data_IF_396107608858
#
_entry.id   IF_396107608858
#
_cell.length_a   1.000
_cell.length_b   1.000
_cell.length_c   1.000
_cell.angle_alpha   90.00
_cell.angle_beta   90.00
_cell.angle_gamma   90.00
#
_symmetry.space_group_name_H-M   'P 1'
#
loop_
_entity.id
_entity.type
_entity.pdbx_description
1 polymer ?
#
# COMPACT_ATOMS: atom_id res chain seq x y z
N UNK A 1 80.72 -23.91 -30.20
CA UNK A 1 80.64 -23.24 -28.66
C UNK A 1 80.10 -22.14 -28.78
N UNK A 2 78.86 -21.20 -29.15
CA UNK A 2 78.11 -20.20 -28.99
C UNK A 2 76.69 -20.05 -28.15
N UNK A 3 76.81 -19.45 -27.18
CA UNK A 3 75.28 -19.56 -26.05
C UNK A 3 74.62 -19.80 -26.54
N UNK A 4 73.45 -20.35 -26.09
CA UNK A 4 71.81 -20.01 -26.58
C UNK A 4 71.63 -19.38 -25.05
N UNK A 5 70.97 -18.24 -25.58
CA UNK A 5 69.71 -17.22 -24.54
C UNK A 5 68.76 -17.86 -24.97
N UNK A 6 68.07 -18.42 -23.44
CA UNK A 6 66.58 -18.56 -23.79
C UNK A 6 65.58 -17.42 -23.33
N UNK A 7 64.29 -17.04 -24.34
CA UNK A 7 63.68 -15.95 -24.11
C UNK A 7 62.96 -16.90 -23.47
N UNK A 8 62.77 -16.24 -21.96
CA UNK A 8 61.55 -16.33 -21.11
C UNK A 8 60.42 -15.59 -21.52
N UNK A 9 59.81 -16.43 -22.52
CA UNK A 9 58.10 -15.69 -22.44
C UNK A 9 57.54 -15.98 -21.22
N UNK A 10 57.17 -14.21 -20.67
CA UNK A 10 56.53 -14.27 -19.96
C UNK A 10 54.89 -14.57 -20.21
N UNK A 11 54.48 -16.00 -20.12
CA UNK A 11 53.12 -16.01 -20.29
C UNK A 11 52.35 -15.12 -19.14
N UNK A 12 51.53 -14.23 -19.77
CA UNK A 12 51.02 -13.03 -18.77
C UNK A 12 49.72 -14.33 -19.18
N UNK A 13 49.37 -14.79 -17.59
CA UNK A 13 47.96 -15.88 -17.49
C UNK A 13 47.04 -14.52 -17.67
N UNK A 14 46.18 -14.58 -18.83
CA UNK A 14 45.21 -13.71 -18.59
C UNK A 14 43.91 -14.73 -17.59
N UNK A 15 44.04 -14.22 -16.61
CA UNK A 15 43.14 -14.43 -15.29
C UNK A 15 41.33 -13.96 -16.07
N UNK A 16 41.12 -14.72 -17.04
CA UNK A 16 39.72 -14.44 -17.45
C UNK A 16 38.75 -14.63 -16.62
N UNK A 17 38.44 -12.86 -16.11
CA UNK A 17 37.57 -12.94 -14.52
C UNK A 17 36.36 -13.38 -15.10
N UNK A 18 35.51 -14.77 -15.06
CA UNK A 18 34.62 -15.33 -15.22
C UNK A 18 33.59 -14.44 -14.29
N UNK A 19 32.76 -13.69 -15.00
CA UNK A 19 31.17 -13.10 -14.40
C UNK A 19 31.09 -13.38 -13.64
N UNK A 20 30.80 -12.92 -12.27
CA UNK A 20 30.74 -13.62 -10.93
C UNK A 20 29.38 -13.98 -11.00
N UNK A 21 28.99 -14.97 -11.06
CA UNK A 21 28.20 -15.83 -10.56
C UNK A 21 27.66 -15.52 -9.22
N UNK A 22 25.77 -15.24 -9.28
CA UNK A 22 25.29 -14.96 -7.84
C UNK A 22 24.95 -16.72 -7.32
N UNK A 23 25.73 -16.57 -5.91
CA UNK A 23 25.27 -18.49 -5.17
C UNK A 23 23.74 -17.64 -4.51
N UNK A 24 22.87 -18.92 -4.52
CA UNK A 24 21.47 -18.22 -4.10
C UNK A 24 22.10 -19.54 -2.43
N UNK A 25 21.45 -18.76 -1.59
CA UNK A 25 22.09 -19.25 -0.45
C UNK A 25 20.20 -19.32 0.37
N UNK A 26 19.54 -18.84 0.05
CA UNK A 26 18.30 -19.07 0.59
C UNK A 26 17.13 -19.19 -0.32
N UNK A 27 16.09 -20.16 -0.39
CA UNK A 27 15.18 -20.30 -1.38
C UNK A 27 13.49 -20.39 -0.83
N UNK A 28 12.51 -19.56 -1.10
CA UNK A 28 11.39 -19.80 -0.23
C UNK A 28 10.10 -19.34 -0.72
N UNK A 29 8.92 -19.96 -0.86
CA UNK A 29 7.87 -19.30 -1.57
C UNK A 29 7.03 -18.06 -0.74
N UNK A 30 6.58 -16.89 -1.67
CA UNK A 30 5.43 -15.83 -1.09
C UNK A 30 4.39 -16.22 -2.01
N UNK A 31 3.27 -16.26 -2.05
CA UNK A 31 2.02 -16.35 -2.84
C UNK A 31 2.21 -16.48 -4.27
N UNK A 32 2.53 -17.60 -4.82
CA UNK A 32 3.14 -18.00 -5.65
C UNK A 32 4.66 -17.70 -6.69
N UNK A 33 5.44 -17.00 -5.61
CA UNK A 33 6.46 -16.73 -6.45
C UNK A 33 7.59 -17.25 -5.42
N UNK A 34 8.39 -17.53 -5.97
CA UNK A 34 9.83 -18.21 -5.60
C UNK A 34 10.86 -16.81 -5.35
N UNK A 35 10.74 -16.96 -4.06
CA UNK A 35 12.01 -15.56 -3.63
C UNK A 35 13.12 -16.36 -3.16
N UNK A 36 14.64 -15.99 -3.70
CA UNK A 36 15.72 -16.58 -3.25
C UNK A 36 16.43 -15.35 -2.74
N UNK A 37 17.61 -15.60 -1.86
CA UNK A 37 18.48 -14.61 -1.65
C UNK A 37 19.62 -14.77 -2.00
N UNK A 38 20.32 -13.76 -2.43
CA UNK A 38 22.05 -14.09 -3.22
C UNK A 38 22.83 -13.32 -2.38
N UNK A 39 24.09 -14.45 -2.61
CA UNK A 39 25.62 -13.41 -2.42
C UNK A 39 26.18 -13.62 -4.13
N UNK A 40 26.91 -12.84 -3.86
CA UNK A 40 28.37 -12.23 -5.04
C UNK A 40 29.23 -13.79 -5.05
N UNK A 41 29.62 -14.64 -5.77
CA UNK A 41 30.19 -15.51 -5.54
C UNK A 41 31.59 -15.28 -4.89
N UNK A 42 32.37 -14.37 -5.56
CA UNK A 42 33.55 -13.63 -5.44
C UNK A 42 34.19 -13.05 -3.79
N UNK A 43 33.18 -12.40 -3.25
CA UNK A 43 33.00 -11.35 -1.88
C UNK A 43 32.51 -12.34 -0.84
N UNK A 44 31.56 -13.17 -1.30
CA UNK A 44 30.53 -13.90 -0.80
C UNK A 44 29.53 -12.91 0.23
N UNK A 45 29.72 -11.90 -0.03
CA UNK A 45 28.44 -10.75 0.80
C UNK A 45 27.26 -10.68 0.06
N UNK A 46 26.39 -10.71 0.57
CA UNK A 46 25.21 -10.42 -0.05
C UNK A 46 24.90 -9.27 -1.15
N UNK A 47 24.16 -10.13 -2.05
CA UNK A 47 24.45 -8.87 -3.26
C UNK A 47 22.62 -8.90 -3.52
N UNK A 48 22.02 -9.22 -3.40
CA UNK A 48 19.93 -8.81 -4.19
C UNK A 48 19.40 -9.97 -3.19
N UNK A 49 17.75 -9.74 -3.17
CA UNK A 49 17.02 -10.76 -2.90
C UNK A 49 16.32 -10.81 -4.77
N UNK A 50 15.96 -12.22 -4.87
CA UNK A 50 15.08 -11.74 -5.98
C UNK A 50 13.75 -12.25 -6.04
N UNK A 51 13.00 -12.07 -6.58
CA UNK A 51 11.25 -12.92 -6.49
C UNK A 51 11.51 -13.60 -8.50
N UNK A 52 10.51 -14.35 -8.59
CA UNK A 52 10.94 -15.09 -9.68
C UNK A 52 9.43 -15.86 -10.13
N UNK A 53 8.07 -15.52 -11.21
CA UNK A 53 7.61 -16.48 -11.43
C UNK A 53 7.47 -17.12 -12.85
N UNK A 54 7.17 -18.25 -13.39
CA UNK A 54 6.95 -18.42 -14.82
C UNK A 54 5.57 -18.28 -15.71
N UNK A 55 5.97 -17.74 -16.91
CA UNK A 55 4.55 -17.22 -17.32
C UNK A 55 4.16 -18.29 -18.22
N UNK A 56 2.73 -18.66 -18.79
CA UNK A 56 2.22 -19.09 -19.94
C UNK A 56 2.84 -18.85 -21.34
N UNK A 57 3.70 -17.57 -21.30
CA UNK A 57 4.14 -16.94 -22.48
C UNK A 57 5.49 -17.61 -22.80
N UNK A 58 6.27 -18.19 -21.80
CA UNK A 58 7.29 -18.98 -21.98
C UNK A 58 8.38 -17.73 -21.42
N UNK A 59 7.69 -16.75 -20.47
CA UNK A 59 8.77 -15.48 -19.88
C UNK A 59 8.45 -16.32 -18.65
N UNK A 60 9.82 -16.06 -17.69
CA UNK A 60 9.97 -15.91 -16.25
C UNK A 60 9.74 -14.48 -16.09
N UNK A 61 8.85 -13.34 -15.32
CA UNK A 61 8.93 -12.21 -14.52
C UNK A 61 9.99 -12.34 -13.28
N UNK A 62 10.78 -11.79 -12.86
CA UNK A 62 11.50 -11.42 -12.10
C UNK A 62 11.49 -10.13 -11.33
N UNK A 63 11.74 -9.70 -10.09
CA UNK A 63 12.39 -8.67 -9.41
C UNK A 63 13.05 -9.01 -8.59
N UNK A 64 13.57 -7.96 -8.41
CA UNK A 64 14.96 -7.85 -7.28
C UNK A 64 15.46 -6.30 -6.32
N UNK A 65 15.73 -6.67 -5.35
CA UNK A 65 15.70 -5.87 -4.31
C UNK A 65 17.54 -5.67 -4.00
N UNK A 66 18.26 -4.95 -4.20
CA UNK A 66 20.16 -5.08 -4.25
C UNK A 66 20.28 -4.79 -2.55
N UNK A 67 21.63 -5.01 -1.91
CA UNK A 67 22.33 -4.53 -1.05
C UNK A 67 22.06 -3.08 -0.78
N UNK A 68 22.21 -2.35 -1.68
CA UNK A 68 22.12 -0.63 -2.28
C UNK A 68 20.42 -0.24 -1.55
N UNK A 69 19.48 -1.50 -2.04
CA UNK A 69 18.21 -0.92 -1.89
C UNK A 69 17.82 -0.63 -3.05
N UNK A 70 18.59 -0.81 -4.31
CA UNK A 70 18.17 -0.44 -5.73
C UNK A 70 16.93 -1.85 -6.29
N UNK A 71 16.37 -1.46 -7.08
CA UNK A 71 15.27 -2.21 -7.43
C UNK A 71 15.40 -2.74 -8.77
N UNK A 72 14.78 -3.42 -9.29
CA UNK A 72 14.87 -3.87 -10.47
C UNK A 72 13.73 -4.88 -10.88
N UNK A 73 13.60 -4.75 -12.28
CA UNK A 73 12.18 -5.77 -12.96
C UNK A 73 13.74 -6.34 -13.87
N UNK A 74 13.16 -7.68 -14.33
CA UNK A 74 14.02 -8.36 -15.05
C UNK A 74 12.55 -9.66 -15.79
N UNK A 75 13.36 -9.98 -17.46
CA UNK A 75 12.46 -10.88 -17.91
C UNK A 75 14.09 -12.19 -18.51
N UNK A 76 13.59 -13.15 -18.48
CA UNK A 76 14.07 -14.12 -19.08
C UNK A 76 13.63 -15.30 -19.49
N UNK A 77 14.15 -16.39 -20.19
CA UNK A 77 13.83 -16.77 -21.69
C UNK A 77 15.01 -18.27 -21.80
N UNK A 78 14.25 -19.02 -22.09
CA UNK A 78 15.33 -20.19 -22.34
C UNK A 78 16.07 -20.34 -23.52
N UNK A 79 14.92 -19.69 -24.54
CA UNK A 79 14.93 -19.35 -26.17
C UNK A 79 15.58 -18.45 -26.43
N UNK A 80 16.01 -17.47 -25.54
CA UNK A 80 17.09 -15.88 -25.94
C UNK A 80 18.68 -16.47 -26.10
N UNK A 81 19.11 -15.72 -26.90
CA UNK A 81 20.39 -15.55 -27.07
C UNK A 81 21.01 -14.01 -26.89
N UNK A 82 21.06 -13.90 -26.04
CA UNK A 82 20.99 -11.97 -25.59
C UNK A 82 22.54 -12.02 -25.63
N UNK A 83 22.99 -11.04 -26.45
CA UNK A 83 24.55 -10.83 -26.22
C UNK A 83 24.85 -9.65 -24.73
N UNK A 84 25.59 -10.42 -24.14
CA UNK A 84 25.75 -9.74 -22.22
C UNK A 84 26.31 -8.57 -22.59
N UNK A 85 25.52 -7.19 -21.60
CA UNK A 85 26.12 -6.02 -22.07
C UNK A 85 25.27 -5.07 -22.58
N UNK A 86 24.87 -5.93 -23.53
CA UNK A 86 23.73 -4.82 -24.62
C UNK A 86 22.62 -4.57 -24.37
N UNK A 87 22.66 -3.42 -24.53
CA UNK A 87 21.40 -2.59 -24.02
C UNK A 87 19.86 -2.58 -25.06
N UNK A 88 18.57 -2.28 -23.81
CA UNK A 88 17.28 -2.63 -24.58
C UNK A 88 16.45 -1.70 -24.61
N UNK A 89 15.60 -0.82 -24.88
CA UNK A 89 14.51 -0.27 -24.74
C UNK A 89 13.17 -0.77 -24.49
N UNK A 90 12.58 -0.84 -23.43
CA UNK A 90 11.75 -1.60 -22.13
C UNK A 90 10.87 -0.41 -22.63
N UNK A 91 9.73 -0.72 -22.75
CA UNK A 91 8.20 0.19 -22.56
C UNK A 91 7.49 -0.72 -21.33
N UNK A 92 6.78 -0.33 -20.07
CA UNK A 92 6.51 -0.99 -19.26
C UNK A 92 5.03 -0.47 -18.75
N UNK A 93 4.02 -0.95 -19.19
CA UNK A 93 2.91 -0.15 -18.71
C UNK A 93 1.98 -1.12 -17.81
N UNK A 94 1.69 -0.86 -16.66
CA UNK A 94 0.58 -1.23 -15.59
C UNK A 94 -0.60 -0.30 -15.86
N UNK A 95 -1.58 -1.69 -15.80
CA UNK A 95 -2.52 -1.61 -16.31
C UNK A 95 -3.15 -0.47 -17.35
N UNK A 96 -3.99 0.33 -17.09
CA UNK A 96 -4.15 1.36 -18.30
C UNK A 96 -3.16 2.87 -17.83
N UNK A 97 -2.11 2.52 -16.98
CA UNK A 97 -1.57 4.21 -16.53
C UNK A 97 -0.78 4.30 -18.38
N UNK A 98 0.06 5.49 -18.06
CA UNK A 98 1.42 5.81 -18.89
C UNK A 98 2.30 4.83 -19.22
N UNK A 99 2.40 4.06 -20.54
CA UNK A 99 3.96 3.77 -20.44
C UNK A 99 5.30 4.63 -20.09
N UNK A 100 6.26 3.73 -18.88
CA UNK A 100 6.91 3.70 -18.51
C UNK A 100 7.84 3.31 -19.24
N UNK A 101 9.25 4.07 -19.98
CA UNK A 101 10.12 3.97 -20.60
C UNK A 101 11.50 4.00 -20.33
N UNK A 102 11.79 2.67 -20.09
CA UNK A 102 13.12 2.03 -19.41
C UNK A 102 14.39 1.05 -19.91
N UNK A 103 15.64 2.01 -19.58
CA UNK A 103 16.91 1.33 -20.79
C UNK A 103 17.02 -0.52 -19.79
N UNK A 104 16.75 -1.50 -20.37
CA UNK A 104 17.44 -2.40 -19.59
C UNK A 104 18.69 -2.76 -20.23
N UNK A 105 19.22 -4.16 -19.83
CA UNK A 105 20.49 -4.53 -19.87
C UNK A 105 20.66 -6.20 -19.80
N UNK A 106 21.06 -6.63 -21.03
CA UNK A 106 21.27 -8.03 -21.00
C UNK A 106 22.49 -8.26 -20.03
N UNK A 107 22.37 -9.33 -19.08
CA UNK A 107 22.80 -9.43 -17.89
C UNK A 107 24.03 -10.58 -18.37
N UNK A 108 22.92 -12.01 -18.84
CA UNK A 108 23.44 -13.31 -19.50
C UNK A 108 22.82 -13.36 -20.71
N UNK A 109 23.25 -13.86 -21.15
CA UNK A 109 22.51 -14.62 -22.71
C UNK A 109 20.98 -15.12 -22.48
N UNK A 110 20.11 -15.26 -21.60
CA UNK A 110 18.61 -15.49 -21.27
C UNK A 110 18.06 -14.55 -20.63
N UNK A 111 18.94 -13.58 -19.52
CA UNK A 111 18.56 -12.60 -18.82
C UNK A 111 18.32 -10.99 -19.01
N UNK A 112 17.37 -10.11 -19.38
CA UNK A 112 17.35 -8.95 -19.77
C UNK A 112 16.64 -8.01 -18.42
N UNK A 113 18.04 -6.74 -17.68
CA UNK A 113 17.19 -6.54 -16.32
C UNK A 113 17.36 -5.05 -16.44
N UNK A 114 16.28 -4.24 -16.07
CA UNK A 114 15.91 -2.65 -15.97
C UNK A 114 15.63 -2.64 -14.18
N UNK A 115 17.12 -1.56 -13.93
CA UNK A 115 16.81 -0.87 -12.77
C UNK A 115 15.80 0.15 -12.91
N UNK A 116 14.35 0.37 -11.81
CA UNK A 116 13.84 0.96 -11.57
C UNK A 116 13.73 2.18 -10.89
N UNK A 117 13.34 3.72 -11.20
CA UNK A 117 13.17 4.70 -10.21
C UNK A 117 12.80 4.49 -9.33
N UNK A 118 13.71 4.83 -7.95
CA UNK A 118 13.38 4.98 -6.57
C UNK A 118 12.44 5.79 -6.21
N UNK A 119 11.14 5.08 -6.40
CA UNK A 119 9.70 5.78 -6.04
C UNK A 119 8.57 4.90 -5.97
N UNK A 120 8.76 5.52 -4.80
CA UNK A 120 7.52 4.48 -3.76
C UNK A 120 5.78 4.92 -4.58
N UNK A 121 5.67 5.52 -5.72
CA UNK A 121 4.39 5.52 -6.62
C UNK A 121 4.53 4.78 -7.40
N UNK A 122 6.03 4.79 -8.22
CA UNK A 122 6.45 3.30 -9.24
C UNK A 122 6.29 1.79 -8.68
N UNK A 123 7.21 1.54 -7.51
CA UNK A 123 7.10 0.50 -6.86
C UNK A 123 5.42 0.07 -6.05
N UNK A 124 4.54 1.11 -6.00
CA UNK A 124 3.33 0.27 -5.57
C UNK A 124 2.45 0.51 -7.11
N UNK A 125 2.33 1.19 -7.49
CA UNK A 125 1.88 0.64 -9.28
C UNK A 125 2.42 -1.09 -9.68
N UNK A 126 3.72 -1.31 -9.44
CA UNK A 126 3.31 -2.66 -8.92
C UNK A 126 2.88 -3.65 -8.39
N UNK A 127 2.89 -3.29 -7.11
CA UNK A 127 2.55 -4.26 -5.88
C UNK A 127 1.23 -4.16 -5.90
N UNK A 128 0.73 -3.23 -6.77
CA UNK A 128 -1.17 -3.13 -6.40
C UNK A 128 -1.72 -3.21 -8.29
N UNK A 129 -0.62 -2.97 -9.33
CA UNK A 129 -1.43 -3.07 -10.45
C UNK A 129 -1.83 -4.67 -10.65
N UNK A 130 -2.71 -4.56 -11.39
CA UNK A 130 -3.00 -6.32 -12.02
C UNK A 130 -2.42 -6.95 -13.05
N UNK A 131 -2.55 -6.05 -14.09
CA UNK A 131 -1.44 -6.41 -15.25
C UNK A 131 -0.10 -5.56 -15.82
N UNK A 132 0.82 -6.21 -16.52
CA UNK A 132 1.56 -5.61 -16.87
C UNK A 132 2.23 -6.01 -18.20
N UNK A 133 2.39 -4.97 -19.27
CA UNK A 133 2.39 -4.97 -20.59
C UNK A 133 4.02 -4.52 -20.79
N UNK A 134 4.64 -5.07 -21.16
CA UNK A 134 6.10 -5.17 -21.64
C UNK A 134 6.26 -5.56 -22.92
N UNK A 135 6.95 -4.58 -23.62
CA UNK A 135 7.69 -4.05 -24.97
C UNK A 135 8.95 -4.17 -25.12
N UNK A 136 10.28 -4.78 -26.08
CA UNK A 136 11.01 -4.49 -25.69
C UNK A 136 11.71 -4.26 -27.39
N UNK A 137 12.32 -2.98 -27.56
CA UNK A 137 12.63 -2.60 -29.30
C UNK A 137 11.65 -2.79 -30.03
N UNK A 138 10.29 -2.19 -29.52
CA UNK A 138 8.89 -1.97 -30.36
C UNK A 138 8.96 -3.38 -30.66
N UNK A 139 8.61 -4.25 -30.49
CA UNK A 139 8.39 -5.55 -30.73
C UNK A 139 7.39 -6.34 -30.18
N UNK A 140 6.98 -7.53 -30.19
CA UNK A 140 5.56 -8.05 -29.90
C UNK A 140 5.47 -8.27 -28.17
N UNK A 141 4.12 -7.17 -27.55
CA UNK A 141 3.94 -7.21 -25.95
C UNK A 141 3.88 -8.68 -25.57
N UNK A 142 4.74 -8.51 -24.64
CA UNK A 142 4.38 -9.55 -23.85
C UNK A 142 3.29 -9.16 -22.48
N UNK A 143 2.40 -10.15 -22.23
CA UNK A 143 1.59 -9.58 -20.94
C UNK A 143 1.80 -10.55 -19.19
N UNK A 144 1.64 -9.75 -18.42
CA UNK A 144 1.87 -10.56 -17.47
C UNK A 144 0.59 -9.90 -16.03
N UNK A 145 -0.08 -11.12 -15.60
CA UNK A 145 -0.64 -10.93 -14.63
C UNK A 145 0.37 -10.49 -13.44
N UNK A 146 -0.04 -9.56 -12.34
CA UNK A 146 0.31 -9.07 -10.95
C UNK A 146 -0.04 -9.50 -9.87
N UNK A 147 -0.34 -10.71 -9.73
CA UNK A 147 -1.45 -11.69 -8.77
C UNK A 147 0.24 -11.59 -7.65
N UNK A 148 -0.61 -11.61 -6.26
CA UNK A 148 0.54 -11.72 -5.11
C UNK A 148 2.04 -10.38 -5.51
N UNK A 149 1.70 -9.75 -6.40
CA UNK A 149 3.08 -8.97 -6.25
C UNK A 149 3.34 -8.09 -5.31
N UNK A 150 2.03 -7.56 -4.57
CA UNK A 150 1.69 -6.62 -3.50
C UNK A 150 3.35 -7.44 -2.02
N UNK A 151 2.68 -8.86 -1.83
CA UNK A 151 3.60 -9.89 -0.69
C UNK A 151 4.63 -9.75 -1.56
N UNK A 152 4.88 -10.23 -2.55
CA UNK A 152 6.34 -10.48 -2.88
C UNK A 152 7.06 -9.40 -2.81
N UNK A 153 6.63 -8.45 -3.51
CA UNK A 153 7.66 -7.04 -3.31
C UNK A 153 7.78 -6.58 -1.89
N UNK A 154 6.90 -7.01 -1.09
CA UNK A 154 7.09 -6.12 0.35
C UNK A 154 8.32 -7.37 0.94
N UNK A 155 7.91 -8.37 0.51
CA UNK A 155 9.08 -9.38 1.25
C UNK A 155 10.24 -9.63 0.55
N UNK A 156 10.95 -9.15 -1.05
CA UNK A 156 11.88 -9.01 -0.98
C UNK A 156 12.75 -7.67 -0.88
N UNK A 157 12.14 -6.80 -0.55
CA UNK A 157 12.25 -5.51 0.12
C UNK A 157 13.13 -5.70 1.98
N UNK A 158 12.16 -6.37 2.37
CA UNK A 158 12.10 -6.83 3.82
C UNK A 158 13.77 -8.03 3.88
N UNK A 159 13.48 -8.82 2.62
CA UNK A 159 14.88 -9.59 2.53
C UNK A 159 15.98 -8.90 2.63
N UNK A 160 15.96 -7.64 1.95
CA UNK A 160 16.84 -7.07 1.60
C UNK A 160 18.12 -5.94 3.05
N UNK A 161 16.59 -5.38 3.34
CA UNK A 161 17.00 -4.74 4.40
C UNK A 161 17.19 -6.00 5.35
N UNK A 162 16.94 -7.31 6.04
CA UNK A 162 17.60 -7.93 6.38
C UNK A 162 18.86 -8.69 6.68
N UNK A 163 18.85 -8.49 4.82
CA UNK A 163 20.48 -9.56 4.49
C UNK A 163 21.38 -8.36 4.33
N UNK A 164 21.35 -7.02 4.90
CA UNK A 164 22.23 -5.83 4.63
C UNK A 164 23.20 -6.39 5.35
N UNK A 165 24.53 -6.48 4.70
CA UNK A 165 25.96 -6.95 5.67
C UNK A 165 26.16 -7.97 5.80
N UNK A 166 25.17 -8.97 5.24
CA UNK A 166 25.45 -10.42 5.51
C UNK A 166 26.79 -11.10 4.68
N UNK A 167 27.53 -12.08 5.13
CA UNK A 167 28.44 -12.71 4.55
C UNK A 167 28.40 -13.65 4.23
N UNK A 168 28.46 -14.68 3.74
CA UNK A 168 28.09 -16.23 3.34
C UNK A 168 29.26 -16.49 3.93
N UNK A 169 29.63 -17.21 5.11
CA UNK A 169 30.62 -17.79 5.75
C UNK A 169 31.43 -19.34 4.92
N UNK A 170 32.69 -19.93 5.03
CA UNK A 170 33.15 -21.49 5.05
C UNK A 170 32.76 -22.38 5.76
N UNK A 171 31.64 -22.80 5.44
CA UNK A 171 30.96 -24.05 6.23
C UNK A 171 29.29 -24.20 6.51
N UNK A 172 28.63 -23.75 5.85
CA UNK A 172 27.10 -23.90 5.87
C UNK A 172 26.84 -25.25 5.52
N UNK A 173 26.43 -26.62 6.73
CA UNK A 173 25.60 -27.58 6.79
C UNK A 173 24.24 -26.97 6.17
N UNK A 174 23.96 -28.07 5.08
CA UNK A 174 22.75 -27.84 4.06
C UNK A 174 21.55 -28.41 5.06
N UNK A 175 20.90 -27.71 6.32
CA UNK A 175 19.77 -27.95 6.77
C UNK A 175 19.47 -26.46 6.99
N UNK A 176 17.94 -26.58 7.16
CA UNK A 176 17.08 -24.98 7.51
C UNK A 176 16.79 -25.63 8.76
N UNK A 177 17.38 -24.47 9.68
CA UNK A 177 16.70 -24.58 10.96
C UNK A 177 14.71 -24.03 11.47
N UNK A 178 14.34 -24.96 10.83
CA UNK A 178 13.16 -25.25 12.09
C UNK A 178 12.91 -24.99 13.38
N UNK A 179 13.00 -23.67 13.81
CA UNK A 179 12.23 -23.13 14.97
C UNK A 179 11.01 -23.83 15.48
N UNK A 180 11.92 -25.09 15.96
CA UNK A 180 10.47 -25.68 16.69
C UNK A 180 10.01 -24.99 18.06
N UNK A 181 9.08 -24.39 17.92
CA UNK A 181 7.77 -24.42 18.97
C UNK A 181 6.50 -24.16 18.53
N UNK A 182 6.18 -25.15 18.20
CA UNK A 182 5.04 -26.25 18.47
C UNK A 182 4.55 -26.62 19.90
N UNK A 183 4.38 -26.03 20.78
CA UNK A 183 3.83 -26.45 22.25
C UNK A 183 1.93 -26.73 22.04
N UNK A 184 1.94 -27.24 21.66
CA UNK A 184 0.49 -27.80 21.27
C UNK A 184 -0.22 -28.14 23.24
N UNK A 185 -1.66 -27.15 23.39
CA UNK A 185 -1.72 -27.74 25.04
C UNK A 185 -2.53 -29.15 24.78
N UNK A 186 -2.37 -29.82 25.61
CA UNK A 186 -3.31 -30.79 26.32
C UNK A 186 -3.73 -30.37 27.63
N UNK A 187 -5.19 -30.49 27.60
CA UNK A 187 -6.12 -30.59 28.07
C UNK A 187 -6.63 -31.71 28.69
N UNK A 188 -6.61 -32.16 29.96
CA UNK A 188 -7.65 -33.46 30.75
C UNK A 188 -6.78 -33.66 31.61
N UNK A 189 -7.68 -33.12 33.14
CA UNK A 189 -7.96 -33.66 34.52
C UNK A 189 -7.98 -35.12 34.76
N UNK A 190 -7.27 -35.53 35.96
CA UNK A 190 -7.61 -35.27 37.02
C UNK A 190 -7.15 -35.39 38.96
N UNK A 191 -7.27 -34.32 39.70
CA UNK A 191 -7.29 -34.31 41.27
C UNK A 191 -6.48 -34.97 41.97
N UNK A 192 -6.28 -34.02 43.13
CA UNK A 192 -6.23 -34.35 44.82
C UNK A 192 -5.05 -33.89 45.46
N UNK A 193 -5.90 -33.12 46.69
CA UNK A 193 -5.26 -32.59 47.88
C UNK A 193 -4.31 -31.50 48.19
N UNK A 194 -4.56 -30.25 48.90
CA UNK A 194 -4.34 -29.85 50.33
C UNK A 194 -3.10 -28.77 50.57
N UNK A 195 -3.43 -27.91 51.33
CA UNK A 195 -2.48 -27.24 52.50
C UNK A 195 -1.35 -26.86 51.87
N UNK A 196 -0.54 -25.84 53.16
CA UNK A 196 -1.23 -24.91 53.79
C UNK A 196 -0.60 -23.72 53.44
N UNK A 197 -0.85 -22.49 54.29
CA UNK A 197 -0.15 -21.32 54.78
C UNK A 197 0.52 -19.86 54.18
N UNK A 198 0.07 -18.94 53.83
CA UNK A 198 0.14 -18.05 55.17
C UNK A 198 1.09 -16.84 54.47
N UNK A 199 0.88 -15.84 54.43
CA UNK A 199 1.42 -14.44 55.15
C UNK A 199 2.26 -13.81 53.58
N UNK A 200 1.44 -12.67 53.94
CA UNK A 200 2.06 -11.08 54.29
C UNK A 200 3.24 -10.20 53.50
N UNK A 201 2.81 -8.94 52.85
CA UNK A 201 3.06 -8.07 53.41
C UNK A 201 4.38 -7.21 52.89
N UNK A 202 4.03 -6.11 51.83
CA UNK A 202 4.90 -5.14 52.26
C UNK A 202 5.54 -4.47 50.30
N UNK A 203 4.70 -3.73 49.83
CA UNK A 203 5.60 -2.14 49.44
C UNK A 203 6.97 -1.97 49.31
N UNK A 204 7.04 -1.32 48.43
CA UNK A 204 7.94 -0.41 48.24
C UNK A 204 8.02 0.36 46.96
N UNK A 205 8.06 1.49 46.98
CA UNK A 205 7.77 3.11 46.59
C UNK A 205 8.67 3.60 45.50
N UNK A 206 9.06 4.56 44.74
CA UNK A 206 9.80 5.26 44.01
C UNK A 206 11.82 5.19 44.22
N UNK A 207 12.03 5.68 43.16
CA UNK A 207 11.91 7.29 42.46
C UNK A 207 12.18 7.64 40.86
N UNK A 208 11.28 8.82 40.56
CA UNK A 208 11.23 9.61 39.76
C UNK A 208 12.73 9.67 39.24
N UNK A 209 12.94 10.41 38.04
CA UNK A 209 14.33 11.30 37.89
C UNK A 209 13.57 11.93 36.80
N UNK A 210 13.59 13.22 36.70
CA UNK A 210 13.48 14.16 35.82
C UNK A 210 14.72 14.89 35.48
N UNK A 211 15.17 14.98 33.83
CA UNK A 211 15.50 16.00 33.21
C UNK A 211 15.65 16.81 32.07
N UNK A 212 15.02 17.76 32.57
CA UNK A 212 14.80 19.12 31.29
C UNK A 212 16.15 19.29 30.62
N UNK A 213 16.49 19.54 29.40
CA UNK A 213 17.35 20.66 28.73
C UNK A 213 16.40 20.97 27.38
N UNK A 214 16.33 22.11 27.34
CA UNK A 214 15.71 22.62 26.34
C UNK A 214 16.61 23.17 25.68
N UNK A 215 17.13 22.93 24.41
CA UNK A 215 17.72 24.38 23.13
C UNK A 215 16.78 24.32 22.00
N UNK A 216 16.62 25.91 21.80
CA UNK A 216 15.59 25.64 20.51
C UNK A 216 16.47 26.70 19.10
N UNK A 217 15.15 26.01 18.32
CA UNK A 217 15.60 26.88 17.28
C UNK A 217 15.94 25.69 15.70
N UNK A 218 14.82 26.27 14.57
CA UNK A 218 14.13 26.93 14.11
C UNK A 218 13.51 25.92 12.56
N UNK A 219 12.42 25.76 12.74
CA UNK A 219 11.58 26.96 11.79
C UNK A 219 11.04 26.66 10.45
N UNK A 220 10.14 26.17 9.75
CA UNK A 220 9.41 26.57 9.07
C UNK A 220 8.28 26.20 8.53
N UNK A 221 6.98 27.11 9.17
CA UNK A 221 5.82 27.26 8.37
C UNK A 221 5.46 28.66 7.52
N UNK A 222 5.19 28.36 6.24
CA UNK A 222 4.70 29.50 5.68
C UNK A 222 3.37 29.55 5.85
N UNK A 223 2.86 30.74 6.64
CA UNK A 223 1.47 31.39 6.51
C UNK A 223 1.46 32.52 6.01
N UNK A 224 1.07 32.96 4.29
CA UNK A 224 0.76 33.96 4.12
C UNK A 224 -0.42 34.96 4.53
N UNK A 225 -0.23 36.27 5.13
CA UNK A 225 -0.48 37.18 5.46
C UNK A 225 -1.19 38.21 4.01
N UNK A 226 -2.64 38.38 3.96
CA UNK A 226 -3.47 39.38 3.23
C UNK A 226 -3.41 40.97 3.63
N UNK A 227 -2.77 41.39 2.95
CA UNK A 227 -2.66 43.38 3.24
C UNK A 227 -1.84 43.70 1.61
N UNK A 228 -2.92 44.38 1.04
CA UNK A 228 -3.26 45.72 1.28
C UNK A 228 -3.83 46.68 -0.10
N UNK A 229 -4.37 47.21 -0.52
CA UNK A 229 -4.23 48.69 -1.13
C UNK A 229 -5.87 48.39 -2.10
N UNK A 230 -6.76 49.62 -2.43
CA UNK A 230 -6.61 50.91 -1.88
C UNK A 230 -7.90 51.73 -1.93
N UNK A 231 -8.22 52.81 -1.00
CA UNK A 231 -9.49 53.45 -1.00
C UNK A 231 -9.39 54.49 -2.43
N UNK A 232 -10.45 54.46 -3.32
CA UNK A 232 -10.95 55.54 -3.74
C UNK A 232 -12.35 55.94 -3.99
N UNK A 233 -13.03 56.93 -3.81
CA UNK A 233 -14.19 58.02 -3.40
C UNK A 233 -15.40 57.69 -4.54
N UNK A 234 -16.16 57.72 -3.78
CA UNK A 234 -17.64 58.71 -4.24
C UNK A 234 -18.19 58.60 -5.60
N UNK A 235 -19.14 57.97 -5.71
CA UNK A 235 -20.31 58.64 -7.09
C UNK A 235 -21.82 58.68 -7.03
N UNK A 236 -22.56 59.42 -7.26
CA UNK A 236 -23.44 59.00 -6.32
C UNK A 236 -24.55 58.52 -7.49
N UNK A 237 -26.16 57.44 -6.89
CA UNK A 237 -27.02 57.12 -7.40
C UNK A 237 -28.04 58.14 -8.74
N UNK A 238 -28.52 57.56 -9.61
CA UNK A 238 -29.44 58.09 -10.41
C UNK A 238 -30.97 57.23 -10.73
N UNK A 239 -32.34 58.30 -10.07
CA UNK A 239 -33.36 57.54 -9.64
C UNK A 239 -34.53 56.32 -10.49
N UNK A 240 -34.77 55.95 -10.06
CA UNK A 240 -36.04 54.66 -10.67
C UNK A 240 -36.41 54.67 -11.64
N UNK A 241 -36.12 53.90 -12.26
CA UNK A 241 -38.00 53.43 -13.47
C UNK A 241 -38.48 52.13 -13.06
N UNK A 242 -39.63 52.25 -13.00
CA UNK A 242 -40.24 51.29 -13.05
C UNK A 242 -40.80 50.38 -13.89
N UNK A 243 -40.69 49.22 -13.36
CA UNK A 243 -41.18 48.20 -14.77
C UNK A 243 -42.29 46.99 -13.76
N UNK A 244 -43.14 46.90 -14.60
CA UNK A 244 -44.18 45.95 -14.39
C UNK A 244 -43.80 44.52 -13.48
N UNK A 245 -44.89 43.90 -12.85
CA UNK A 245 -45.02 42.66 -12.66
C UNK A 245 -45.40 41.42 -13.95
N UNK A 246 -44.54 40.18 -13.74
CA UNK A 246 -44.95 39.09 -14.17
C UNK A 246 -44.63 37.96 -13.82
N UNK A 247 -46.25 38.18 -12.66
CA UNK A 247 -46.16 37.06 -12.28
C UNK A 247 -46.39 35.29 -12.10
N UNK A 248 -45.04 34.68 -12.40
CA UNK A 248 -44.83 33.43 -12.17
C UNK A 248 -44.85 32.56 -10.63
N UNK A 249 -45.67 31.08 -10.78
CA UNK A 249 -45.62 30.56 -9.23
C UNK A 249 -44.51 30.72 -8.90
N UNK A 250 -44.48 31.31 -7.34
CA UNK A 250 -43.33 31.21 -6.55
C UNK A 250 -43.03 29.72 -6.33
N UNK A 251 -42.44 28.94 -6.73
CA UNK A 251 -42.10 27.31 -5.82
C UNK A 251 -41.16 27.98 -4.81
N UNK A 252 -42.44 27.88 -3.36
CA UNK A 252 -41.80 27.81 -2.07
C UNK A 252 -40.46 26.64 -2.22
N UNK A 253 -39.41 27.02 -2.58
CA UNK A 253 -38.00 26.50 -2.01
C UNK A 253 -37.96 27.27 -1.36
N UNK A 254 -38.23 26.66 0.13
CA UNK A 254 -37.37 26.79 1.45
C UNK A 254 -35.95 26.84 0.92
N UNK A 255 -34.91 27.92 1.52
CA UNK A 255 -33.72 27.20 1.45
C UNK A 255 -33.46 26.08 2.14
N UNK A 256 -33.04 24.66 1.61
CA UNK A 256 -32.89 24.06 2.12
C UNK A 256 -31.68 24.31 3.54
N UNK A 257 -31.74 23.90 4.58
CA UNK A 257 -31.00 23.97 5.47
C UNK A 257 -29.95 23.33 5.62
N UNK A 258 -28.56 24.34 5.91
CA UNK A 258 -27.56 24.06 5.75
C UNK A 258 -27.24 22.24 6.21
N UNK A 259 -26.35 21.45 5.34
CA UNK A 259 -25.77 20.19 5.81
C UNK A 259 -25.03 20.11 6.64
N UNK A 260 -25.92 19.04 7.32
CA UNK A 260 -25.74 17.86 8.30
C UNK A 260 -24.59 16.75 8.37
N UNK A 261 -22.88 16.99 8.20
CA UNK A 261 -22.88 15.66 8.75
C UNK A 261 -22.63 14.50 9.34
N UNK A 262 -23.68 14.78 10.30
CA UNK A 262 -24.34 13.88 11.24
C UNK A 262 -25.33 13.15 11.15
N UNK A 263 -26.29 13.64 10.00
CA UNK A 263 -27.50 13.42 9.47
C UNK A 263 -26.99 11.65 9.29
N UNK A 264 -28.35 11.19 10.31
CA UNK A 264 -28.59 9.34 10.38
C UNK A 264 -28.60 9.02 9.58
N UNK A 265 -28.18 7.28 8.94
CA UNK A 265 -28.79 6.62 7.76
C UNK A 265 -29.99 6.45 7.66
N UNK A 266 -31.04 6.74 6.79
CA UNK A 266 -32.37 6.28 6.58
C UNK A 266 -32.62 5.08 6.25
N UNK A 267 -33.86 4.32 6.09
CA UNK A 267 -34.06 3.17 5.71
C UNK A 267 -33.87 3.56 3.98
N UNK A 268 -33.65 4.41 3.00
CA UNK A 268 -33.67 4.73 1.83
C UNK A 268 -32.09 4.55 1.38
N UNK A 269 -31.53 5.18 2.41
CA UNK A 269 -30.04 4.96 2.26
C UNK A 269 -29.20 4.11 2.29
N UNK A 270 -29.80 3.33 3.94
CA UNK A 270 -29.13 1.71 4.17
C UNK A 270 -29.83 0.62 2.88
N UNK A 271 -31.16 0.74 2.19
CA UNK A 271 -31.06 0.25 1.26
C UNK A 271 -30.29 0.10 0.05
N UNK A 272 -29.87 1.06 -0.67
CA UNK A 272 -29.34 2.16 -1.29
C UNK A 272 -27.96 1.40 -1.33
N UNK A 273 -27.08 1.64 0.10
CA UNK A 273 -26.12 1.10 0.56
C UNK A 273 -25.57 0.04 0.67
N UNK A 274 -26.82 -1.07 1.06
CA UNK A 274 -26.71 -2.24 1.09
C UNK A 274 -26.58 -2.96 -0.49
N UNK A 275 -27.46 -2.69 -1.29
CA UNK A 275 -27.31 -2.88 -3.07
C UNK A 275 -25.69 -2.95 -3.22
N UNK A 276 -25.38 -1.13 -3.24
CA UNK A 276 -24.28 -1.13 -3.90
C UNK A 276 -23.24 -2.17 -3.18
N UNK A 277 -22.67 -1.90 -1.79
CA UNK A 277 -21.79 -2.88 -1.10
C UNK A 277 -21.70 -4.67 -1.55
N UNK A 278 -23.10 -4.74 -1.54
CA UNK A 278 -23.27 -6.28 -2.13
C UNK A 278 -22.80 -6.16 -3.75
N UNK A 279 -22.97 -5.30 -4.60
CA UNK A 279 -22.56 -5.37 -5.70
C UNK A 279 -20.99 -5.27 -5.96
N UNK A 280 -20.11 -4.49 -4.90
CA UNK A 280 -18.67 -4.75 -4.60
C UNK A 280 -17.94 -5.83 -3.91
N UNK A 281 -18.72 -6.50 -3.13
CA UNK A 281 -18.36 -7.08 -2.08
C UNK A 281 -18.81 -8.67 -3.71
N UNK A 282 -19.74 -8.49 -3.92
CA UNK A 282 -19.66 -10.14 -4.68
C UNK A 282 -18.63 -10.26 -5.97
N UNK A 283 -18.44 -8.93 -6.52
CA UNK A 283 -17.51 -8.69 -7.86
C UNK A 283 -16.13 -9.05 -7.55
N UNK A 284 -15.62 -8.30 -6.56
CA UNK A 284 -14.69 -8.52 -5.87
C UNK A 284 -14.40 -9.82 -4.81
N UNK A 285 -15.26 -10.60 -5.20
CA UNK A 285 -15.27 -12.55 -4.76
C UNK A 285 -15.34 -12.65 -2.91
N UNK A 286 -15.34 -11.12 -2.32
CA UNK A 286 -15.41 -11.69 -1.30
C UNK A 286 -16.02 -12.81 -0.22
N UNK A 287 -16.66 -13.59 0.55
CA UNK A 287 -17.69 -13.83 1.11
C UNK A 287 -17.73 -13.21 2.42
N UNK A 288 -18.63 -12.64 2.72
CA UNK A 288 -19.48 -11.72 3.79
C UNK A 288 -20.62 -11.82 4.39
N UNK A 289 -20.76 -11.60 5.98
CA UNK A 289 -22.15 -11.24 6.06
C UNK A 289 -21.89 -9.94 6.71
N UNK A 290 -23.87 -9.23 6.23
CA UNK A 290 -24.09 -8.30 6.57
C UNK A 290 -24.26 -7.91 8.51
N UNK A 291 -23.96 -6.92 8.81
CA UNK A 291 -24.50 -6.72 10.23
C UNK A 291 -25.64 -5.91 10.73
N UNK A 292 -26.49 -7.09 11.42
CA UNK A 292 -28.10 -5.73 11.42
C UNK A 292 -27.78 -4.92 12.30
N UNK A 293 -28.10 -3.72 11.93
CA UNK A 293 -28.31 -2.31 13.10
C UNK A 293 -28.51 -2.32 14.34
N UNK A 294 -29.06 -3.98 14.90
CA UNK A 294 -29.43 -4.14 16.44
C UNK A 294 -27.90 -4.54 16.97
N UNK A 295 -27.13 -5.42 15.89
CA UNK A 295 -26.06 -5.90 16.35
C UNK A 295 -24.70 -4.94 16.67
N UNK A 296 -25.16 -3.89 15.79
CA UNK A 296 -23.65 -2.84 16.18
C UNK A 296 -24.02 -1.76 17.23
N UNK A 297 -22.75 -1.23 17.58
CA UNK A 297 -23.05 -0.45 18.69
C UNK A 297 -23.20 0.59 18.62
N UNK A 298 -24.06 1.50 18.86
CA UNK A 298 -25.28 2.85 18.82
C UNK A 298 -24.13 4.01 17.79
N UNK A 299 -22.94 4.20 18.15
CA UNK A 299 -21.80 5.39 17.33
C UNK A 299 -22.05 4.48 16.11
N UNK A 300 -21.95 2.73 15.95
CA UNK A 300 -21.83 2.51 14.29
C UNK A 300 -22.87 2.67 13.67
N UNK A 301 -23.86 2.09 14.49
CA UNK A 301 -25.26 2.58 14.06
C UNK A 301 -25.73 3.67 13.04
N UNK A 302 -25.25 4.73 14.13
CA UNK A 302 -25.73 5.70 13.61
C UNK A 302 -24.70 6.55 12.65
N UNK A 303 -23.43 6.25 12.59
CA UNK A 303 -22.71 6.30 11.71
C UNK A 303 -22.40 5.87 10.22
N UNK A 304 -22.75 4.49 9.94
CA UNK A 304 -22.95 3.85 8.64
C UNK A 304 -24.10 3.17 8.23
N UNK A 305 -24.29 3.65 7.12
CA UNK A 305 -25.83 2.66 6.15
C UNK A 305 -25.44 1.90 6.51
N UNK A 306 -24.60 0.73 6.00
CA UNK A 306 -24.25 -0.71 5.82
C UNK A 306 -22.93 -1.17 6.91
N UNK A 307 -23.37 -2.22 7.66
CA UNK A 307 -21.77 -2.51 8.00
C UNK A 307 -21.45 -4.24 7.73
N UNK A 308 -20.50 -4.34 7.36
CA UNK A 308 -20.19 -6.34 7.27
C UNK A 308 -19.01 -6.86 7.56
N UNK A 309 -18.93 -8.01 8.04
CA UNK A 309 -17.57 -8.40 8.57
C UNK A 309 -17.27 -9.44 7.32
N UNK A 310 -16.09 -8.99 6.41
CA UNK A 310 -15.05 -9.95 5.33
C UNK A 310 -13.96 -10.56 6.13
N UNK A 311 -14.07 -12.21 6.10
CA UNK A 311 -12.42 -12.48 6.98
C UNK A 311 -12.48 -11.93 8.24
N UNK A 312 -11.28 -11.33 7.98
CA UNK A 312 -10.48 -10.57 9.48
C UNK A 312 -11.26 -8.95 9.44
N UNK A 313 -11.45 -8.81 8.59
CA UNK A 313 -12.25 -6.93 8.28
C UNK A 313 -13.27 -7.14 8.41
N UNK A 314 -13.11 -5.73 8.94
CA UNK A 314 -15.08 -4.95 8.87
C UNK A 314 -14.85 -4.14 8.33
N UNK A 315 -15.85 -3.84 7.51
CA UNK A 315 -16.10 -2.90 6.75
C UNK A 315 -17.59 -2.14 6.35
N UNK A 316 -17.75 -0.81 5.69
CA UNK A 316 -18.82 0.23 6.21
C UNK A 316 -18.47 0.57 5.00
N UNK A 317 -19.90 1.44 5.04
CA UNK A 317 -20.63 2.13 3.90
C UNK A 317 -21.21 3.27 4.23
N UNK A 318 -21.21 4.66 4.03
CA UNK A 318 -21.92 5.49 4.51
C UNK A 318 -22.52 6.67 3.25
N UNK A 319 -23.64 6.75 2.96
CA UNK A 319 -24.05 8.06 2.11
C UNK A 319 -24.22 9.49 2.61
N UNK A 320 -23.17 10.20 1.76
CA UNK A 320 -23.21 11.27 2.29
C UNK A 320 -24.48 12.09 1.44
N UNK A 321 -25.19 12.37 1.89
CA UNK A 321 -26.56 13.48 1.00
C UNK A 321 -26.16 14.72 0.19
N UNK A 322 -26.62 14.87 -1.12
CA UNK A 322 -26.04 16.07 -1.83
C UNK A 322 -26.55 17.64 -0.89
N UNK A 323 -26.59 17.96 -0.06
CA UNK A 323 -26.74 19.53 0.17
C UNK A 323 -25.12 20.17 -0.45
N UNK A 324 -25.16 21.21 -0.31
CA UNK A 324 -24.03 22.22 -1.15
C UNK A 324 -22.80 21.61 -0.70
N UNK A 325 -22.34 20.78 -1.14
CA UNK A 325 -20.63 20.15 -1.02
C UNK A 325 -20.03 20.73 -0.03
N UNK A 326 -20.14 19.53 1.16
CA UNK A 326 -18.63 19.09 1.70
C UNK A 326 -18.01 18.48 0.18
N UNK A 327 -17.08 18.79 -0.33
CA UNK A 327 -16.26 18.25 -0.98
C UNK A 327 -15.40 17.40 -0.67
N UNK A 328 -15.26 16.18 -1.32
CA UNK A 328 -14.56 15.00 -1.12
C UNK A 328 -13.55 15.52 -0.05
N UNK A 329 -12.51 16.80 -0.21
CA UNK A 329 -11.76 17.10 0.55
C UNK A 329 -12.05 17.57 1.55
N UNK A 330 -13.44 18.10 1.92
CA UNK A 330 -14.03 18.26 3.70
C UNK A 330 -14.66 16.95 3.85
N UNK A 331 -14.82 16.45 3.02
CA UNK A 331 -15.17 14.73 4.26
C UNK A 331 -13.84 13.90 4.23
N UNK A 332 -12.60 14.18 4.05
CA UNK A 332 -11.28 14.02 4.10
C UNK A 332 -10.90 13.93 4.96
N UNK A 333 -11.00 15.47 5.11
CA UNK A 333 -10.71 16.37 6.34
C UNK A 333 -11.58 15.78 7.97
N UNK A 334 -13.11 15.51 7.37
CA UNK A 334 -13.89 15.56 8.36
C UNK A 334 -13.48 13.82 8.75
N UNK A 335 -13.33 12.84 8.31
CA UNK A 335 -12.61 11.54 8.87
C UNK A 335 -11.44 11.71 9.39
N UNK A 336 -11.11 12.05 8.88
CA UNK A 336 -8.93 12.49 9.93
C UNK A 336 -9.41 13.01 10.86
N UNK A 337 -10.20 14.28 11.17
CA UNK A 337 -10.59 15.21 12.69
C UNK A 337 -11.33 13.43 13.12
N UNK A 338 -12.48 13.08 13.11
CA UNK A 338 -13.03 12.32 13.68
C UNK A 338 -12.52 11.10 14.38
N UNK A 339 -11.81 10.54 13.27
CA UNK A 339 -10.60 9.33 13.47
C UNK A 339 -9.37 9.66 14.75
N UNK A 340 -8.90 10.71 14.49
CA UNK A 340 -7.84 11.40 15.66
C UNK A 340 -8.61 11.52 16.94
N UNK A 341 -9.81 12.13 16.82
CA UNK A 341 -10.40 12.36 18.50
C UNK A 341 -10.52 10.93 19.06
N UNK A 342 -11.12 10.33 18.09
CA UNK A 342 -11.40 8.59 18.39
C UNK A 342 -10.41 7.68 18.93
N UNK A 343 -9.12 8.26 18.48
CA UNK A 343 -7.72 7.68 19.00
C UNK A 343 -7.36 8.12 19.78
N UNK A 344 -7.21 6.75 20.79
CA UNK A 344 -6.21 7.46 22.40
C UNK A 344 -4.96 6.92 22.53
N UNK A 345 -4.32 6.89 21.45
CA UNK A 345 -2.99 6.43 21.13
C UNK A 345 -2.79 7.23 20.16
N UNK A 346 -1.44 6.49 19.22
CA UNK A 346 -0.54 7.32 18.55
C UNK A 346 -1.47 7.38 17.46
N UNK A 347 -1.98 8.24 16.62
CA UNK A 347 -2.41 8.65 15.10
C UNK A 347 -1.57 8.78 14.35
N UNK A 348 -1.96 8.09 13.09
CA UNK A 348 -1.18 8.41 11.64
C UNK A 348 -2.30 8.68 10.53
N UNK A 349 -2.18 9.08 9.45
CA UNK A 349 -3.06 9.41 8.36
C UNK A 349 -2.20 9.85 7.05
N UNK A 350 -2.98 9.54 5.99
CA UNK A 350 -2.25 9.73 4.76
C UNK A 350 -3.01 9.71 3.72
N UNK A 351 -2.49 10.23 3.14
CA UNK A 351 -3.58 9.89 0.93
C UNK A 351 -2.53 9.04 0.09
N UNK A 352 -3.27 7.80 -0.33
CA UNK A 352 -3.38 7.22 -1.26
C UNK A 352 -3.45 7.43 -2.91
N UNK A 353 -2.82 7.50 -3.73
CA UNK A 353 -2.28 7.67 -4.95
C UNK A 353 -4.51 7.12 -5.01
N UNK A 354 -5.06 7.96 -5.99
CA UNK A 354 -6.37 7.81 -6.46
C UNK A 354 -6.26 7.02 -7.75
N UNK A 355 -7.38 6.36 -8.44
CA UNK A 355 -7.47 5.63 -9.38
C UNK A 355 -8.08 6.72 -10.55
N UNK A 356 -8.62 7.76 -9.97
CA UNK A 356 -8.98 8.53 -11.30
C UNK A 356 -9.08 10.39 -10.57
N UNK A 357 -9.47 11.14 -11.16
CA UNK A 357 -9.51 12.51 -10.59
C UNK A 357 -10.52 13.21 -9.91
N UNK A 358 -11.30 12.18 -9.77
CA UNK A 358 -12.82 12.46 -8.75
C UNK A 358 -12.87 11.63 -7.41
N UNK A 359 -12.14 10.89 -7.39
CA UNK A 359 -12.00 9.86 -6.03
C UNK A 359 -10.98 10.08 -4.97
N UNK A 360 -10.74 10.08 -3.87
CA UNK A 360 -10.11 10.29 -2.96
C UNK A 360 -9.70 8.90 -2.17
N UNK A 361 -8.78 8.46 -2.26
CA UNK A 361 -8.05 7.19 -1.54
C UNK A 361 -7.26 7.41 -0.42
N UNK A 362 -7.60 7.34 0.95
CA UNK A 362 -6.42 7.67 2.47
C UNK A 362 -6.52 6.76 2.79
N UNK A 363 -5.55 6.76 3.91
CA UNK A 363 -5.65 5.75 5.66
C UNK A 363 -6.07 6.26 6.49
N UNK A 364 -6.57 5.75 7.77
CA UNK A 364 -5.91 6.21 8.92
C UNK A 364 -5.69 5.09 9.64
N UNK A 365 -4.67 5.36 10.58
CA UNK A 365 -3.82 4.00 12.40
C UNK A 365 -4.24 4.57 13.54
N UNK A 366 -4.21 3.87 14.10
CA UNK A 366 -4.36 4.27 15.52
C UNK A 366 -3.63 3.44 16.16
N UNK A 367 -2.73 3.69 16.40
CA UNK A 367 -2.07 2.57 17.41
C UNK A 367 -2.00 2.70 18.82
N UNK A 368 -3.03 2.15 19.62
CA UNK A 368 -3.03 2.39 21.05
C UNK A 368 -2.67 0.56 21.72
N UNK A 369 -3.43 0.30 22.71
CA UNK A 369 -3.02 -1.31 23.03
C UNK A 369 -3.10 -2.39 21.89
N UNK A 370 -3.86 -2.08 20.71
CA UNK A 370 -3.39 -2.78 20.02
C UNK A 370 -3.61 -1.68 17.97
N UNK A 371 -2.86 -1.80 17.27
CA UNK A 371 -3.11 -0.93 16.19
C UNK A 371 -4.48 -1.51 15.40
N UNK A 372 -4.62 -0.70 14.70
CA UNK A 372 -5.94 -0.56 13.99
C UNK A 372 -5.38 0.03 12.91
N UNK A 373 -6.30 0.23 11.51
CA UNK A 373 -6.05 0.78 10.52
C UNK A 373 -7.20 0.56 9.41
N UNK A 374 -7.54 1.94 9.19
CA UNK A 374 -8.85 2.02 8.13
C UNK A 374 -8.64 2.64 7.03
N UNK A 375 -9.01 2.10 5.66
CA UNK A 375 -8.43 2.52 4.62
C UNK A 375 -9.81 3.00 3.77
N UNK A 376 -10.05 4.15 3.58
CA UNK A 376 -11.37 4.90 2.82
C UNK A 376 -11.37 5.17 1.45
N UNK A 377 -12.47 4.75 1.08
CA UNK A 377 -12.33 5.22 -0.42
C UNK A 377 -13.50 5.68 -0.83
N UNK A 378 -13.48 7.72 -0.95
CA UNK A 378 -14.58 8.51 -1.11
C UNK A 378 -14.40 8.75 -2.61
N UNK A 379 -16.10 8.53 -3.25
CA UNK A 379 -16.78 7.92 -4.04
C UNK A 379 -17.53 9.37 -4.58
N UNK A 380 -17.86 9.72 -5.92
CA UNK A 380 -18.71 10.98 -6.07
C UNK A 380 -20.15 9.92 -6.20
N UNK A 381 -21.41 10.09 -5.91
CA UNK A 381 -22.45 9.66 -6.34
C UNK A 381 -23.41 10.08 -6.67
N UNK A 382 -24.02 9.14 -8.30
CA UNK A 382 -24.80 9.85 -9.10
C UNK A 382 -25.64 10.16 -8.66
N UNK A 383 -26.56 10.43 -7.94
CA UNK A 383 -27.76 10.58 -7.25
C UNK A 383 -27.07 11.90 -6.93
N UNK A 384 -26.06 12.43 -6.19
CA UNK A 384 -25.80 13.04 -5.73
C UNK A 384 -24.99 12.87 -4.95
N UNK A 385 -23.74 13.20 -3.92
CA UNK A 385 -23.44 13.14 -2.76
C UNK A 385 -22.16 12.53 -2.95
N UNK A 386 -21.86 11.75 -1.74
CA UNK A 386 -20.46 11.20 -1.63
C UNK A 386 -20.96 9.77 -1.00
N UNK A 387 -20.37 8.58 -1.53
CA UNK A 387 -20.04 7.50 -0.62
C UNK A 387 -18.43 7.74 -0.46
N UNK A 388 -19.10 6.98 1.06
CA UNK A 388 -17.90 6.79 2.11
C UNK A 388 -17.46 6.03 2.37
N UNK A 389 -16.86 4.73 1.96
CA UNK A 389 -16.47 3.15 1.95
C UNK A 389 -15.32 3.31 3.07
N UNK A 390 -15.20 2.43 3.84
CA UNK A 390 -14.37 2.10 4.87
C UNK A 390 -14.08 0.37 5.12
N UNK A 391 -12.67 0.58 5.12
CA UNK A 391 -12.34 -1.07 5.47
C UNK A 391 -11.51 -1.22 6.67
N UNK A 392 -11.80 -1.56 8.08
CA UNK A 392 -10.70 -1.61 8.87
C UNK A 392 -10.67 -3.08 8.96
N UNK A 393 -8.91 -2.84 9.70
CA UNK A 393 -8.39 -4.11 10.33
C UNK A 393 -7.88 -3.21 11.94
N UNK A 394 -7.59 -4.84 12.57
CA UNK A 394 -6.85 -4.67 13.75
C UNK A 394 -5.71 -5.66 13.95
N UNK A 395 -5.09 -5.41 14.62
CA UNK A 395 -3.60 -6.50 15.53
C UNK A 395 -3.32 -6.73 13.88
N UNK A 396 -3.24 -7.90 13.75
CA UNK A 396 -2.27 -8.41 12.28
C UNK A 396 -2.58 -8.12 10.76
N UNK A 397 -4.22 -7.68 11.21
CA UNK A 397 -5.23 -7.41 9.90
C UNK A 397 -4.65 -6.55 9.76
N UNK A 398 -4.62 -5.27 10.74
CA UNK A 398 -3.90 -3.51 10.46
C UNK A 398 -2.87 -3.74 9.72
N UNK A 399 -2.27 -4.75 9.28
CA UNK A 399 -0.83 -4.12 7.80
C UNK A 399 -1.28 -4.94 6.91
N UNK A 400 -2.29 -5.62 6.67
CA UNK A 400 -3.11 -6.27 5.30
C UNK A 400 -4.38 -5.49 5.10
N UNK A 401 -4.70 -4.90 5.82
CA UNK A 401 -6.20 -4.28 5.07
C UNK A 401 -6.07 -3.51 3.87
N UNK A 402 -4.51 -2.92 3.46
CA UNK A 402 -4.03 -1.84 2.68
C UNK A 402 -4.72 -2.52 1.46
N UNK A 403 -3.64 -4.02 1.02
CA UNK A 403 -3.88 -5.38 0.76
C UNK A 403 -5.49 -5.16 -0.01
N UNK A 404 -6.21 -5.34 0.55
CA UNK A 404 -7.77 -5.62 0.45
C UNK A 404 -8.35 -4.70 0.13
N UNK A 405 -8.09 -3.28 0.82
CA UNK A 405 -8.89 -1.87 0.54
C UNK A 405 -8.08 -2.04 -1.13
N UNK A 406 -7.24 -2.20 -1.75
CA UNK A 406 -7.19 -1.96 -3.18
C UNK A 406 -8.00 -2.98 -4.26
N UNK A 407 -7.65 -4.20 -3.61
CA UNK A 407 -9.01 -4.84 -4.68
C UNK A 407 -10.58 -4.22 -4.34
N UNK A 408 -10.89 -3.50 -3.50
CA UNK A 408 -12.30 -2.74 -3.44
C UNK A 408 -12.42 -1.73 -4.21
N UNK A 409 -10.88 -1.15 -4.22
CA UNK A 409 -11.08 0.34 -4.59
C UNK A 409 -11.59 0.19 -6.47
N UNK A 410 -10.85 -0.70 -6.78
CA UNK A 410 -11.07 -0.79 -8.83
C UNK A 410 -13.18 -1.16 -8.87
N UNK A 411 -13.52 -2.34 -8.30
CA UNK A 411 -14.73 -2.88 -8.34
C UNK A 411 -15.57 -1.97 -8.02
N UNK A 412 -15.01 -0.91 -6.47
CA UNK A 412 -16.48 0.17 -6.36
C UNK A 412 -16.47 1.45 -7.56
N UNK A 413 -15.22 1.07 -8.02
CA UNK A 413 -15.09 2.49 -8.85
C UNK A 413 -16.47 1.97 -10.53
N UNK A 414 -16.24 0.74 -10.33
CA UNK A 414 -17.08 0.22 -11.25
C UNK A 414 -18.51 0.37 -11.35
N UNK A 415 -19.34 -0.23 -10.17
CA UNK A 415 -19.91 -0.39 -9.70
C UNK A 415 -20.90 1.50 -9.89
N UNK A 416 -20.20 1.92 -9.31
CA UNK A 416 -20.40 3.73 -8.42
C UNK A 416 -20.51 4.41 -10.08
N UNK A 417 -20.02 4.19 -10.95
CA UNK A 417 -19.52 4.39 -12.42
C UNK A 417 -21.21 4.43 -13.55
N UNK A 418 -21.33 2.98 -13.19
CA UNK A 418 -22.41 1.95 -13.74
C UNK A 418 -24.21 2.68 -13.45
#
# INVERSE_FOLDING_TARGET
>A
MKRFLPAIALAAAACVAQPAAAREINRYDVGGWQIGVFTNDQSRRFSHCAASANYRNGLTLLFSVSESLEWAVGFSSPEWNLTPGRNFDIDIRIDGNQPLSVNGRAVNTKLLRATLADSAALFNQFRYGYRMVVRVNDNREAVFNLTNTNAMLTEILNCARKSKGYVDGPGGDDRPRQDDRNTQPRNSDPRIDERDTGRRSDNRTVPQQQQQTQTNGTGSSGSFSNQGSTRLANTPMPPRGRERDVDGPRSDRRPDPPLNVNAAPTPETRAEATRVASDILRRANFTFEFQKPEQLSGELQKRYDVVWRADEFQGSLRILPAARADTIEQVRKDVISADSAACKGKFDSGALPAADTKSVTMFTSCKASEVSSTYYLILPRRQGGIYLLGILGSGDAAARVQNVAGAYRTVALEVVER
#
